data_IF_890608150526
#
_entry.id   IF_890608150526
#
_cell.length_a   1.000
_cell.length_b   1.000
_cell.length_c   1.000
_cell.angle_alpha   90.00
_cell.angle_beta   90.00
_cell.angle_gamma   90.00
#
_symmetry.space_group_name_H-M   'P 1'
#
loop_
_entity.id
_entity.type
_entity.pdbx_description
1 polymer ?
#
# COMPACT_ATOMS: atom_id res chain seq x y z
N UNK A 1 -5.29 18.58 36.64
CA UNK A 1 -4.26 18.37 35.70
C UNK A 1 -3.56 17.56 36.36
N UNK A 2 -3.64 15.98 35.89
CA UNK A 2 -2.64 15.08 36.08
C UNK A 2 -2.84 14.05 35.00
N UNK A 3 -1.86 13.16 35.13
CA UNK A 3 -2.07 12.09 34.15
C UNK A 3 -1.40 12.43 32.49
N UNK A 4 -0.42 13.38 32.72
CA UNK A 4 0.52 12.87 31.48
C UNK A 4 1.87 11.83 32.44
N UNK A 5 2.17 10.95 30.92
CA UNK A 5 3.41 10.19 31.57
C UNK A 5 3.37 8.86 31.74
N UNK A 6 2.45 7.74 31.10
CA UNK A 6 3.38 6.17 30.81
C UNK A 6 2.31 5.68 29.98
N UNK A 7 2.62 5.73 28.78
CA UNK A 7 2.68 4.96 27.59
C UNK A 7 3.67 4.06 27.24
N UNK A 8 4.96 4.46 27.50
CA UNK A 8 6.03 3.60 26.86
C UNK A 8 6.34 2.20 26.65
N UNK A 9 5.27 1.48 27.94
CA UNK A 9 6.25 -0.12 27.86
C UNK A 9 4.92 -0.63 27.57
N UNK A 10 3.60 -0.37 27.77
CA UNK A 10 2.46 -1.34 28.21
C UNK A 10 1.57 -1.30 26.88
N UNK A 11 1.69 -0.59 25.91
CA UNK A 11 0.96 -0.40 24.54
C UNK A 11 1.94 -1.79 23.40
N UNK A 12 2.98 -1.85 23.35
CA UNK A 12 3.94 -2.76 22.58
C UNK A 12 3.72 -3.62 23.64
N UNK A 13 3.83 -3.92 24.82
CA UNK A 13 3.57 -5.27 25.53
C UNK A 13 2.55 -5.85 25.41
N UNK A 14 1.45 -5.38 25.36
CA UNK A 14 -0.17 -6.18 25.09
C UNK A 14 0.17 -6.65 23.45
N UNK A 15 0.93 -6.09 22.71
CA UNK A 15 0.67 -6.24 21.30
C UNK A 15 1.28 -7.06 21.31
N UNK A 16 2.86 -7.48 21.32
CA UNK A 16 3.54 -8.99 21.78
C UNK A 16 3.07 -9.91 22.41
N UNK A 17 1.97 -9.58 23.66
CA UNK A 17 1.56 -10.89 24.10
C UNK A 17 1.12 -11.27 23.27
N UNK A 18 -0.06 -10.48 22.79
CA UNK A 18 -1.10 -11.14 21.81
C UNK A 18 -0.25 -11.50 20.19
N UNK A 19 0.82 -11.29 19.82
CA UNK A 19 1.12 -12.00 18.68
C UNK A 19 1.90 -13.05 19.33
N UNK A 20 2.64 -13.32 20.39
CA UNK A 20 3.15 -14.59 21.05
C UNK A 20 1.94 -15.42 21.15
N UNK A 21 0.87 -15.35 21.94
CA UNK A 21 -0.29 -16.08 21.30
C UNK A 21 -0.69 -16.48 20.11
N UNK A 22 -1.04 -15.51 19.37
CA UNK A 22 -1.40 -16.11 18.01
C UNK A 22 -0.41 -17.02 17.29
N UNK A 23 1.02 -16.82 17.34
CA UNK A 23 2.32 -17.58 17.16
C UNK A 23 1.69 -18.61 17.85
N UNK A 24 1.87 -18.59 19.25
CA UNK A 24 1.61 -20.65 19.65
C UNK A 24 0.59 -21.01 18.91
N UNK A 25 -1.05 -20.45 19.11
CA UNK A 25 -1.89 -20.91 18.15
C UNK A 25 -1.88 -21.39 17.08
N UNK A 26 -1.33 -20.64 16.59
CA UNK A 26 -0.73 -20.81 14.42
C UNK A 26 -0.06 -21.85 14.47
N UNK A 27 1.07 -22.11 15.47
CA UNK A 27 2.05 -23.58 15.55
C UNK A 27 1.10 -24.76 15.96
N UNK A 28 0.30 -24.80 16.49
CA UNK A 28 -0.31 -25.87 16.89
C UNK A 28 -1.32 -26.79 15.74
N UNK A 29 -2.26 -25.66 15.27
CA UNK A 29 -3.34 -25.88 14.67
C UNK A 29 -2.94 -25.93 12.88
N UNK A 30 -2.71 -27.08 12.40
CA UNK A 30 -2.87 -27.36 10.87
C UNK A 30 -3.49 -26.96 9.83
N UNK A 31 -4.64 -26.71 10.42
CA UNK A 31 -6.22 -26.12 9.62
C UNK A 31 -7.29 -25.02 10.17
N UNK A 32 -6.94 -24.28 8.95
CA UNK A 32 -8.06 -23.35 9.55
C UNK A 32 -9.63 -24.05 9.86
N UNK A 33 -9.64 -23.71 11.47
CA UNK A 33 -11.02 -24.04 11.57
C UNK A 33 -12.16 -23.13 11.69
N UNK A 34 -13.42 -23.04 11.75
CA UNK A 34 -14.12 -21.92 11.72
C UNK A 34 -14.05 -20.83 12.87
N UNK A 35 -13.78 -21.68 14.43
CA UNK A 35 -13.48 -21.41 15.53
C UNK A 35 -12.14 -20.31 15.12
N UNK A 36 -11.12 -20.82 15.00
CA UNK A 36 -9.49 -20.10 14.74
C UNK A 36 -9.65 -18.88 13.34
N UNK A 37 -10.41 -19.08 12.59
CA UNK A 37 -11.05 -17.70 11.81
C UNK A 37 -11.41 -16.53 12.99
N UNK A 38 -12.63 -17.43 13.26
CA UNK A 38 -13.15 -16.27 14.13
C UNK A 38 -12.43 -15.41 15.53
N UNK A 39 -11.06 -16.48 15.99
CA UNK A 39 -10.28 -15.80 16.79
C UNK A 39 -9.44 -14.73 16.15
N UNK A 40 -9.38 -14.81 14.76
CA UNK A 40 -8.20 -14.40 14.11
C UNK A 40 -8.80 -12.97 13.98
N UNK A 41 -9.91 -13.09 13.39
CA UNK A 41 -10.78 -11.78 13.11
C UNK A 41 -10.90 -11.32 14.37
N UNK A 42 -11.39 -11.35 15.47
CA UNK A 42 -11.38 -10.91 17.10
C UNK A 42 -10.55 -10.28 16.94
N UNK A 43 -8.93 -11.03 16.82
CA UNK A 43 -8.01 -10.51 17.46
C UNK A 43 -7.50 -9.27 16.64
N UNK A 44 -7.85 -9.35 15.23
CA UNK A 44 -7.18 -8.15 14.36
C UNK A 44 -8.08 -6.60 14.71
N UNK A 45 -9.64 -6.98 15.03
CA UNK A 45 -10.07 -6.16 14.91
C UNK A 45 -9.76 -5.76 16.55
N UNK A 46 -9.35 -6.38 17.45
CA UNK A 46 -8.81 -5.79 18.69
C UNK A 46 -7.57 -4.94 18.87
N UNK A 47 -6.86 -5.56 18.10
CA UNK A 47 -5.41 -4.63 17.48
C UNK A 47 -5.92 -3.42 16.51
N UNK A 48 -6.81 -3.05 15.66
CA UNK A 48 -6.98 -1.87 15.22
C UNK A 48 -8.18 -1.36 16.22
N UNK A 49 -8.70 -1.62 17.51
CA UNK A 49 -9.21 -0.96 17.92
C UNK A 49 -8.36 -0.23 18.99
N UNK A 50 -7.53 -0.95 19.56
CA UNK A 50 -6.45 -0.48 20.53
C UNK A 50 -5.45 0.71 19.74
N UNK A 51 -5.14 0.16 18.70
CA UNK A 51 -4.44 1.20 17.80
C UNK A 51 -5.83 2.79 17.39
N UNK A 52 -6.79 2.41 17.44
CA UNK A 52 -7.28 3.93 16.84
C UNK A 52 -7.54 4.71 18.26
N UNK A 53 -7.41 4.59 19.71
CA UNK A 53 -7.12 5.37 20.83
C UNK A 53 -5.72 5.69 20.61
N UNK A 54 -4.87 5.65 19.98
CA UNK A 54 -3.40 5.97 20.25
C UNK A 54 -3.70 7.32 19.28
N UNK A 55 -2.29 8.66 19.24
CA UNK A 55 -1.81 9.63 18.28
C UNK A 55 -1.58 8.83 16.98
N UNK A 56 -1.57 9.17 15.89
CA UNK A 56 -0.79 8.73 14.90
C UNK A 56 0.76 8.28 14.77
N UNK A 57 1.26 9.24 15.86
CA UNK A 57 3.09 8.81 15.96
C UNK A 57 3.06 7.69 16.56
N UNK A 58 2.23 7.15 17.61
CA UNK A 58 2.33 5.88 18.07
C UNK A 58 1.75 4.93 17.00
N UNK A 59 0.44 5.28 16.21
CA UNK A 59 0.08 3.84 15.49
C UNK A 59 1.53 3.95 14.21
N UNK A 60 1.81 4.72 14.08
CA UNK A 60 3.59 4.46 13.16
C UNK A 60 4.33 3.40 13.84
N UNK A 61 4.44 3.28 14.88
CA UNK A 61 5.36 2.76 16.00
C UNK A 61 4.66 1.25 16.35
N UNK A 62 3.35 1.43 15.99
CA UNK A 62 2.68 -0.05 16.60
C UNK A 62 2.40 -0.93 15.17
N UNK A 63 2.55 0.13 13.51
CA UNK A 63 2.62 -0.94 12.47
C UNK A 63 3.76 -1.07 12.21
N UNK A 64 4.99 -0.21 12.75
CA UNK A 64 6.64 -0.35 12.58
C UNK A 64 6.41 -1.68 13.54
N UNK A 65 6.27 -2.19 14.37
CA UNK A 65 6.20 -3.18 15.38
C UNK A 65 5.72 -4.44 14.64
N UNK A 66 4.90 -4.39 13.91
CA UNK A 66 3.56 -5.32 13.31
C UNK A 66 4.57 -5.76 12.33
N UNK A 67 4.83 -4.71 10.77
CA UNK A 67 6.00 -5.33 10.49
C UNK A 67 7.02 -5.97 10.94
N UNK A 68 7.50 -5.25 11.53
CA UNK A 68 9.00 -6.07 12.23
C UNK A 68 8.37 -7.56 12.46
N UNK A 69 7.53 -7.77 13.14
CA UNK A 69 7.11 -9.13 13.49
C UNK A 69 6.63 -10.08 12.44
N UNK A 70 6.48 -9.66 11.40
CA UNK A 70 6.06 -10.39 9.72
C UNK A 70 7.25 -11.35 9.82
N UNK A 71 7.15 -12.54 9.50
CA UNK A 71 7.90 -13.76 9.13
C UNK A 71 7.89 -13.79 7.48
N UNK A 72 9.34 -13.72 7.45
CA UNK A 72 10.07 -13.69 6.19
C UNK A 72 9.04 -14.58 4.75
N UNK A 73 8.99 -13.85 3.92
CA UNK A 73 8.45 -14.41 2.78
C UNK A 73 9.14 -16.02 2.23
N UNK A 74 10.28 -16.18 2.78
CA UNK A 74 11.26 -17.45 1.99
C UNK A 74 10.37 -19.00 3.66
N UNK A 75 9.61 -18.26 4.62
CA UNK A 75 9.82 -19.18 5.15
C UNK A 75 8.38 -20.00 4.74
N UNK A 76 8.23 -21.09 4.62
CA UNK A 76 7.40 -22.25 3.75
C UNK A 76 6.21 -22.68 4.72
N UNK A 77 5.99 -22.87 5.87
CA UNK A 77 5.54 -23.49 6.58
C UNK A 77 3.92 -22.73 6.73
N UNK A 78 2.76 -23.69 6.89
CA UNK A 78 1.64 -23.39 6.95
C UNK A 78 1.22 -21.90 7.95
N UNK A 79 1.87 -22.63 8.98
CA UNK A 79 1.98 -21.70 10.38
C UNK A 79 2.54 -20.29 9.96
N UNK A 80 3.50 -20.04 9.12
CA UNK A 80 4.36 -18.81 9.10
C UNK A 80 3.50 -18.24 8.05
N UNK A 81 2.69 -18.85 7.29
CA UNK A 81 2.06 -18.02 6.47
C UNK A 81 0.66 -17.65 6.81
N UNK A 82 -0.01 -18.13 7.54
CA UNK A 82 -0.97 -17.94 8.52
C UNK A 82 -0.53 -16.58 9.97
N UNK A 83 0.43 -16.75 10.01
CA UNK A 83 0.69 -15.69 11.30
C UNK A 83 0.99 -14.31 10.53
N UNK A 84 1.82 -14.25 8.82
CA UNK A 84 1.63 -13.33 7.87
C UNK A 84 0.93 -12.64 7.70
N UNK A 85 -0.32 -13.66 7.21
CA UNK A 85 -1.58 -13.08 7.05
C UNK A 85 -2.22 -12.33 7.51
N UNK A 86 -1.93 -12.80 8.96
CA UNK A 86 -2.91 -11.95 10.37
C UNK A 86 -2.08 -10.71 10.44
N UNK A 87 -1.07 -10.99 10.41
CA UNK A 87 0.13 -9.73 10.77
C UNK A 87 -0.42 -8.53 9.74
N UNK A 88 -0.54 -8.87 8.52
CA UNK A 88 -0.85 -7.75 7.53
C UNK A 88 -2.19 -7.54 7.71
N UNK A 89 -2.94 -8.06 7.73
CA UNK A 89 -4.31 -7.60 8.10
C UNK A 89 -4.90 -6.77 8.99
N UNK A 90 -4.03 -7.43 10.26
CA UNK A 90 -4.11 -6.50 11.62
C UNK A 90 -3.10 -4.99 11.06
N UNK A 91 -1.92 -4.84 10.23
CA UNK A 91 -1.21 -3.79 9.81
C UNK A 91 -2.10 -2.78 9.01
N UNK A 92 -3.32 -3.62 8.25
CA UNK A 92 -3.98 -3.17 7.30
C UNK A 92 -4.72 -2.12 7.90
N UNK A 93 -5.47 -2.84 9.26
CA UNK A 93 -6.30 -2.42 10.37
C UNK A 93 -6.02 -1.14 11.22
N UNK A 94 -4.25 -1.04 11.52
CA UNK A 94 -4.22 0.16 12.09
C UNK A 94 -3.45 1.24 11.07
N UNK A 95 -3.33 0.68 9.28
CA UNK A 95 -3.03 1.73 8.66
C UNK A 95 -4.57 2.75 8.29
N UNK A 96 -5.53 1.70 8.15
CA UNK A 96 -7.13 2.53 8.22
C UNK A 96 -7.36 3.59 8.71
N UNK A 97 -6.87 3.73 10.29
CA UNK A 97 -6.86 4.30 11.27
C UNK A 97 -6.21 5.66 11.17
N UNK A 98 -5.09 5.86 10.67
CA UNK A 98 -3.66 6.56 10.31
C UNK A 98 -4.22 7.76 9.40
N UNK A 99 -4.37 9.04 9.94
CA UNK A 99 -4.19 10.05 9.30
C UNK A 99 -3.06 10.85 8.39
N UNK A 100 -2.74 10.39 7.18
CA UNK A 100 -1.52 10.98 6.59
C UNK A 100 -1.48 12.29 6.57
N UNK A 101 -0.29 12.84 7.61
CA UNK A 101 -0.26 14.54 7.15
C UNK A 101 1.62 14.90 6.62
N UNK A 102 1.68 13.54 6.17
CA UNK A 102 3.56 13.76 5.86
C UNK A 102 4.16 12.60 5.59
N UNK A 103 4.53 12.26 4.20
CA UNK A 103 5.16 10.88 3.47
C UNK A 103 6.12 10.13 4.48
N UNK A 104 6.90 10.95 4.81
CA UNK A 104 8.40 10.91 5.55
C UNK A 104 8.02 10.28 7.16
N UNK A 105 7.03 10.74 7.97
CA UNK A 105 6.58 10.03 8.88
C UNK A 105 5.55 8.95 8.88
N UNK A 106 4.48 8.70 7.52
CA UNK A 106 4.06 7.79 7.23
C UNK A 106 5.08 6.61 6.77
N UNK A 107 6.24 6.96 6.13
CA UNK A 107 7.05 5.86 5.14
C UNK A 107 8.28 5.81 5.72
N UNK A 108 8.33 5.53 7.27
CA UNK A 108 9.62 5.43 7.88
C UNK A 108 10.79 4.32 7.17
N UNK A 109 12.11 5.02 6.72
CA UNK A 109 12.79 3.73 5.94
C UNK A 109 12.32 2.31 5.78
N UNK A 110 12.94 2.00 7.32
CA UNK A 110 12.60 0.56 8.37
C UNK A 110 10.79 -0.10 8.15
N UNK A 111 10.22 0.97 8.11
CA UNK A 111 8.94 0.77 7.31
C UNK A 111 8.95 -0.06 6.05
N UNK A 112 8.79 1.21 4.96
CA UNK A 112 8.94 1.26 3.61
C UNK A 112 9.52 0.00 2.56
N UNK A 113 10.84 0.10 3.44
CA UNK A 113 11.56 -1.15 2.86
C UNK A 113 10.98 -2.55 2.85
N UNK A 114 10.69 -3.48 3.87
CA UNK A 114 10.12 -4.51 3.97
C UNK A 114 8.77 -4.21 3.48
N UNK A 115 8.26 -3.42 3.19
CA UNK A 115 6.53 -3.13 2.44
C UNK A 115 7.28 -3.35 1.18
N UNK A 116 7.61 -2.89 0.51
CA UNK A 116 7.96 -2.81 -0.95
C UNK A 116 8.62 -4.46 -1.55
N UNK A 117 9.13 -4.78 0.14
CA UNK A 117 9.87 -6.54 -0.97
C UNK A 117 8.69 -7.36 -0.50
N UNK A 118 7.45 -7.15 0.18
CA UNK A 118 6.03 -7.81 0.02
C UNK A 118 5.05 -7.58 -1.01
N UNK A 119 5.51 -6.59 -1.69
CA UNK A 119 4.25 -5.76 -2.68
C UNK A 119 5.57 -6.52 -4.13
N UNK A 120 6.17 -7.27 -4.06
CA UNK A 120 6.85 -8.36 -4.74
C UNK A 120 6.59 -9.86 -4.83
N UNK A 121 6.22 -10.09 -3.15
CA UNK A 121 5.73 -11.28 -3.24
C UNK A 121 5.17 -12.18 -4.16
N UNK A 122 5.64 -13.80 -4.38
CA UNK A 122 5.07 -14.56 -5.20
C UNK A 122 3.13 -14.29 -5.16
N UNK A 123 3.47 -14.67 -3.90
CA UNK A 123 1.73 -14.82 -3.12
C UNK A 123 0.44 -13.79 -3.46
N UNK A 124 -0.53 -13.44 -4.69
CA UNK A 124 -1.47 -12.52 -4.66
C UNK A 124 -2.21 -12.07 -3.66
N UNK A 125 -2.83 -12.07 -3.09
CA UNK A 125 -3.42 -11.92 -1.78
C UNK A 125 -2.31 -11.20 -0.81
N UNK A 126 -1.21 -11.44 -0.56
CA UNK A 126 -0.23 -10.35 -0.01
C UNK A 126 0.22 -9.35 -0.08
N UNK A 127 0.65 -9.48 -1.29
CA UNK A 127 0.69 -8.30 -2.49
C UNK A 127 -0.68 -7.12 -2.61
N UNK A 128 -1.69 -7.65 -2.40
CA UNK A 128 -3.10 -7.14 -2.65
C UNK A 128 -3.46 -6.21 -0.96
N UNK A 129 -2.98 -6.90 0.06
CA UNK A 129 -3.23 -6.63 1.47
C UNK A 129 -2.08 -5.26 1.40
N UNK A 130 -0.75 -5.48 0.60
CA UNK A 130 0.60 -4.38 0.94
C UNK A 130 -0.67 -3.17 0.10
N UNK A 131 -0.96 -3.35 -1.15
CA UNK A 131 -0.97 -2.40 -1.61
C UNK A 131 -2.39 -1.42 -1.22
N UNK A 132 -3.23 -2.47 -0.07
CA UNK A 132 -4.33 -1.82 0.31
C UNK A 132 -3.47 -1.06 1.92
N UNK A 133 -2.49 -1.49 2.08
CA UNK A 133 -1.70 -1.22 3.60
C UNK A 133 -1.21 0.69 2.74
N UNK A 134 -0.66 0.30 1.83
CA UNK A 134 -0.17 1.64 1.04
C UNK A 134 -1.21 2.36 0.67
N UNK A 135 -2.45 2.04 0.02
CA UNK A 135 -3.60 2.91 0.12
C UNK A 135 -4.12 3.90 0.98
N UNK A 136 -4.11 3.13 2.57
CA UNK A 136 -4.40 3.55 3.21
C UNK A 136 -3.97 4.86 4.02
N UNK A 137 -2.28 4.37 3.76
CA UNK A 137 -1.38 5.35 3.87
C UNK A 137 -1.39 6.74 3.08
N UNK A 138 -1.48 6.34 1.84
CA UNK A 138 -1.56 7.56 0.88
C UNK A 138 -2.87 8.17 0.52
N UNK A 139 -3.48 7.54 0.91
CA UNK A 139 -5.13 8.51 0.18
C UNK A 139 -5.41 10.10 1.50
N UNK A 140 -4.53 10.74 1.61
CA UNK A 140 -5.10 11.68 2.50
C UNK A 140 -6.33 12.76 1.95
N UNK A 141 -6.60 12.42 0.90
CA UNK A 141 -8.10 12.96 0.22
C UNK A 141 -8.98 12.24 0.33
N UNK A 142 -9.13 10.99 0.43
CA UNK A 142 -10.01 9.95 -0.06
C UNK A 142 -10.65 9.93 -1.11
N UNK A 143 -9.56 9.64 -2.10
CA UNK A 143 -10.19 9.72 -3.71
C UNK A 143 -10.42 8.02 -3.85
N UNK A 144 -9.67 7.16 -2.93
CA UNK A 144 -9.70 5.92 -3.22
C UNK A 144 -11.23 5.42 -3.55
N UNK A 145 -11.91 5.38 -3.84
CA UNK A 145 -13.34 5.41 -3.89
C UNK A 145 -13.73 5.56 -5.40
N UNK A 146 -13.12 6.87 -5.86
CA UNK A 146 -13.17 7.56 -7.01
C UNK A 146 -12.36 7.28 -7.94
N UNK A 147 -11.16 6.71 -7.74
CA UNK A 147 -10.17 6.21 -8.39
C UNK A 147 -10.72 4.09 -8.60
N UNK A 148 -11.71 3.61 -8.28
CA UNK A 148 -11.58 2.17 -8.38
C UNK A 148 -11.70 2.07 -9.73
N UNK A 149 -11.67 2.40 -10.52
CA UNK A 149 -11.84 1.73 -12.15
C UNK A 149 -10.62 2.42 -12.54
N UNK A 150 -10.26 1.92 -13.70
CA UNK A 150 -9.16 2.80 -15.05
C UNK A 150 -10.23 3.79 -15.59
N UNK A 151 -10.29 4.70 -15.84
CA UNK A 151 -10.51 5.77 -16.78
C UNK A 151 -9.69 6.89 -17.35
N UNK A 152 -10.37 6.71 -18.77
CA UNK A 152 -9.66 7.80 -19.85
C UNK A 152 -10.59 9.27 -19.42
N UNK A 153 -11.78 9.07 -18.65
CA UNK A 153 -12.60 9.98 -18.81
C UNK A 153 -12.65 10.82 -17.18
N UNK A 154 -12.61 12.27 -17.40
CA UNK A 154 -12.64 12.95 -15.53
C UNK A 154 -12.95 12.20 -14.52
N UNK A 155 -12.29 12.44 -13.31
CA UNK A 155 -12.84 12.41 -12.24
C UNK A 155 -13.59 13.43 -11.40
N UNK A 156 -14.67 13.66 -11.86
CA UNK A 156 -15.18 15.08 -11.17
C UNK A 156 -15.13 15.05 -9.69
N UNK A 157 -15.18 14.16 -8.77
CA UNK A 157 -14.71 13.92 -7.40
C UNK A 157 -13.94 13.69 -7.24
N UNK A 158 -12.87 13.96 -7.71
CA UNK A 158 -11.21 13.84 -7.13
C UNK A 158 -11.37 15.33 -6.60
N UNK A 159 -10.79 15.16 -5.08
CA UNK A 159 -10.12 15.80 -4.22
C UNK A 159 -8.54 15.75 -4.50
N UNK A 160 -7.86 17.42 -4.67
CA UNK A 160 -5.88 17.54 -4.95
C UNK A 160 -5.56 18.27 -4.37
N UNK A 161 -4.54 18.14 -3.13
CA UNK A 161 -3.55 19.46 -2.79
C UNK A 161 -2.43 19.50 -3.80
N UNK A 162 -1.81 20.54 -4.15
CA UNK A 162 -0.42 20.54 -4.55
C UNK A 162 0.49 19.70 -3.22
N UNK A 163 1.19 18.98 -3.68
CA UNK A 163 2.51 18.11 -2.85
C UNK A 163 3.12 19.24 -2.07
N UNK A 164 3.53 18.72 -0.72
CA UNK A 164 4.23 19.95 0.24
C UNK A 164 5.56 19.99 0.01
N UNK A 165 6.63 20.62 0.32
CA UNK A 165 8.05 20.73 0.07
C UNK A 165 8.62 19.09 0.19
N UNK A 166 8.41 18.55 1.49
CA UNK A 166 8.79 17.16 2.20
C UNK A 166 8.14 16.24 1.57
N UNK A 167 6.78 16.64 0.98
CA UNK A 167 6.61 15.34 0.11
C UNK A 167 6.91 14.96 -1.31
N UNK A 168 7.61 16.56 -1.99
CA UNK A 168 8.32 16.50 -3.01
C UNK A 168 9.80 15.67 -2.78
N UNK A 169 10.12 15.77 -1.94
CA UNK A 169 11.90 15.72 -1.52
C UNK A 169 11.74 14.03 -0.98
N UNK A 170 9.89 13.61 0.01
CA UNK A 170 9.73 12.53 -0.19
C UNK A 170 9.96 11.45 -1.39
N UNK A 171 9.26 11.72 -2.35
CA UNK A 171 8.63 11.56 -4.09
C UNK A 171 10.06 11.47 -5.10
N UNK A 172 11.55 12.44 -4.46
CA UNK A 172 12.53 12.03 -4.86
C UNK A 172 13.40 10.96 -4.08
N UNK A 173 13.17 10.85 -3.33
CA UNK A 173 14.20 10.24 -2.08
C UNK A 173 13.45 8.70 -2.38
N UNK A 174 12.28 8.40 -2.56
CA UNK A 174 11.60 6.77 -2.29
C UNK A 174 10.75 6.37 -3.14
N UNK A 175 10.39 7.69 -4.25
CA UNK A 175 8.94 7.19 -4.90
C UNK A 175 9.38 6.40 -6.38
N UNK A 176 10.79 6.09 -6.88
CA UNK A 176 11.35 5.59 -7.21
C UNK A 176 11.37 3.96 -6.99
N UNK A 177 11.52 3.68 -5.71
CA UNK A 177 12.08 2.17 -4.97
C UNK A 177 10.03 1.78 -5.58
N UNK A 178 9.39 2.74 -4.78
CA UNK A 178 7.46 2.85 -5.10
C UNK A 178 7.12 2.02 -6.17
N UNK A 179 7.43 2.75 -7.36
CA UNK A 179 7.05 2.79 -8.57
C UNK A 179 7.34 1.79 -9.19
N UNK A 180 8.50 1.06 -8.69
CA UNK A 180 9.49 0.19 -9.26
C UNK A 180 8.70 -1.07 -8.56
N UNK A 181 8.24 -1.31 -7.34
CA UNK A 181 7.80 -2.25 -6.80
C UNK A 181 6.33 -2.85 -7.46
N UNK A 182 5.36 -1.43 -7.49
CA UNK A 182 4.13 -1.26 -8.58
C UNK A 182 4.60 -2.20 -9.93
N UNK A 183 5.38 -1.58 -10.65
CA UNK A 183 5.28 -2.19 -11.88
C UNK A 183 5.68 -3.78 -11.40
N UNK A 184 6.73 -4.05 -10.68
CA UNK A 184 6.89 -5.66 -10.86
C UNK A 184 5.49 -6.20 -9.85
N UNK A 185 5.23 -5.81 -9.19
CA UNK A 185 3.78 -6.65 -8.88
C UNK A 185 2.91 -6.44 -9.93
N UNK A 186 2.63 -5.33 -10.99
CA UNK A 186 1.51 -5.80 -11.37
C UNK A 186 2.23 -7.09 -13.10
N UNK A 187 3.87 -6.71 -12.86
CA UNK A 187 4.66 -8.09 -13.72
C UNK A 187 4.22 -9.50 -13.62
N UNK A 188 3.51 -9.22 -12.28
CA UNK A 188 3.78 -11.00 -11.40
C UNK A 188 2.36 -11.66 -11.37
N UNK A 189 1.23 -10.64 -11.96
CA UNK A 189 0.00 -11.37 -12.11
C UNK A 189 -1.10 -10.86 -13.23
N UNK A 190 -1.98 -11.82 -13.56
CA UNK A 190 -2.54 -11.21 -14.65
C UNK A 190 -3.90 -11.50 -13.91
N UNK A 191 -4.55 -11.26 -12.68
CA UNK A 191 -5.65 -11.71 -11.96
C UNK A 191 -5.74 -10.34 -11.91
N UNK A 192 -7.18 -10.45 -12.81
CA UNK A 192 -7.84 -8.36 -12.55
C UNK A 192 -8.15 -7.77 -11.11
N UNK A 193 -8.39 -8.51 -9.84
CA UNK A 193 -8.40 -7.98 -8.60
C UNK A 193 -6.98 -7.47 -7.67
N UNK A 194 -5.80 -8.48 -8.46
CA UNK A 194 -4.24 -7.36 -8.28
C UNK A 194 -4.14 -6.57 -8.75
N UNK A 195 -4.11 -6.39 -10.49
CA UNK A 195 -3.83 -5.24 -11.64
C UNK A 195 -4.76 -4.47 -10.71
N UNK A 196 -5.96 -4.38 -10.13
CA UNK A 196 -6.95 -3.13 -10.10
C UNK A 196 -6.25 -3.08 -8.93
N UNK A 197 -5.55 -3.54 -7.90
CA UNK A 197 -4.87 -2.74 -6.23
C UNK A 197 -3.76 -2.54 -6.75
N UNK A 198 -2.97 -2.88 -8.05
CA UNK A 198 -1.54 -2.19 -8.24
C UNK A 198 -2.27 -0.63 -8.74
N UNK A 199 -3.40 -0.60 -9.78
CA UNK A 199 -3.81 0.33 -10.47
C UNK A 199 -3.79 1.31 -9.30
N UNK A 200 -5.04 1.32 -8.09
CA UNK A 200 -5.54 2.14 -7.26
C UNK A 200 -4.40 3.00 -6.58
N UNK A 201 -3.62 2.06 -5.94
CA UNK A 201 -2.40 2.56 -5.38
C UNK A 201 -1.31 3.57 -6.36
N UNK A 202 -1.12 3.06 -7.13
CA UNK A 202 -0.79 4.13 -8.68
C UNK A 202 -0.97 5.28 -8.41
N UNK A 203 -2.71 5.04 -9.26
CA UNK A 203 -3.56 6.33 -9.41
C UNK A 203 -3.35 7.66 -8.23
N UNK A 204 -3.20 7.16 -6.59
CA UNK A 204 -3.45 7.68 -5.23
C UNK A 204 -1.87 8.60 -5.94
N UNK A 205 -0.90 7.34 -5.52
CA UNK A 205 0.35 8.25 -5.35
C UNK A 205 0.44 8.77 -6.62
N UNK A 206 -0.07 9.17 -7.80
CA UNK A 206 0.49 10.55 -9.05
C UNK A 206 -0.90 11.43 -8.39
N UNK A 207 -2.05 11.07 -7.80
CA UNK A 207 -2.78 12.07 -7.32
C UNK A 207 -2.68 12.87 -6.17
N UNK A 208 -1.91 12.27 -5.15
CA UNK A 208 -1.15 12.47 -4.08
C UNK A 208 0.03 13.58 -4.05
N UNK A 209 1.07 13.30 -4.95
CA UNK A 209 2.43 13.52 -5.13
C UNK A 209 2.92 14.05 -6.61
N UNK A 210 2.35 14.11 -7.59
CA UNK A 210 2.28 14.85 -8.85
C UNK A 210 2.41 16.29 -9.19
N UNK A 211 3.31 16.86 -9.46
CA UNK A 211 3.52 18.31 -9.82
C UNK A 211 4.43 18.58 -10.78
N UNK A 212 5.27 19.48 -10.87
CA UNK A 212 5.82 20.12 -12.29
C UNK A 212 7.49 19.42 -11.61
N UNK A 213 7.69 19.26 -10.71
CA UNK A 213 9.08 19.25 -10.01
C UNK A 213 8.90 17.50 -10.15
N UNK A 214 7.43 16.27 -10.28
CA UNK A 214 8.24 14.98 -9.91
C UNK A 214 7.73 14.53 -11.12
N UNK A 215 6.95 15.39 -12.36
CA UNK A 215 6.36 14.97 -13.38
C UNK A 215 7.12 13.93 -14.20
N UNK A 216 7.95 14.04 -14.16
CA UNK A 216 9.23 13.56 -15.09
C UNK A 216 9.71 11.72 -14.85
N UNK A 217 9.44 11.62 -12.69
CA UNK A 217 9.84 10.39 -12.29
C UNK A 217 8.52 9.42 -12.86
N UNK A 218 7.41 10.01 -12.91
CA UNK A 218 5.89 9.69 -12.81
C UNK A 218 6.03 9.17 -14.43
N UNK A 219 6.10 10.09 -15.34
CA UNK A 219 6.01 9.80 -17.08
C UNK A 219 7.07 8.62 -17.22
N UNK A 220 8.41 8.31 -16.44
CA UNK A 220 9.06 7.09 -16.67
C UNK A 220 8.57 5.87 -16.07
N UNK A 221 7.82 6.08 -14.72
CA UNK A 221 6.64 4.79 -14.58
C UNK A 221 6.01 4.65 -15.39
N UNK A 222 5.29 5.21 -16.15
CA UNK A 222 4.00 5.01 -16.69
C UNK A 222 4.63 4.01 -18.12
N UNK A 223 5.64 4.51 -18.54
CA UNK A 223 6.75 4.50 -19.61
C UNK A 223 7.31 2.86 -19.01
N UNK A 224 7.43 2.71 -17.75
CA UNK A 224 7.66 1.35 -17.34
C UNK A 224 7.19 -0.02 -17.27
N UNK A 225 5.38 0.46 -17.02
CA UNK A 225 4.76 -0.15 -17.25
C UNK A 225 4.21 -0.45 -18.68
N UNK A 226 4.26 0.34 -19.65
CA UNK A 226 4.25 -0.07 -20.86
C UNK A 226 5.20 -0.95 -21.37
N UNK A 227 6.25 -0.52 -21.05
CA UNK A 227 7.84 -1.64 -21.50
C UNK A 227 7.57 -2.89 -21.21
N UNK A 228 7.03 -3.10 -20.03
CA UNK A 228 6.67 -4.53 -19.38
C UNK A 228 5.77 -4.99 -20.19
N UNK A 229 4.34 -4.28 -20.89
CA UNK A 229 4.07 -4.89 -21.86
C UNK A 229 4.31 -5.22 -23.03
N UNK A 230 4.83 -4.53 -23.62
CA UNK A 230 6.02 -4.68 -25.00
C UNK A 230 6.94 -5.62 -24.68
N UNK A 231 7.94 -5.56 -23.99
CA UNK A 231 9.28 -6.63 -23.93
C UNK A 231 8.95 -8.02 -23.26
N UNK A 232 8.07 -8.48 -22.27
CA UNK A 232 7.70 -9.50 -21.97
C UNK A 232 6.54 -10.26 -22.31
N UNK A 233 7.81 -11.22 -23.15
CA UNK A 233 6.64 -12.12 -23.82
C UNK A 233 6.11 -13.25 -23.40
N UNK A 234 6.17 -13.63 -21.74
CA UNK A 234 5.69 -14.70 -21.43
C UNK A 234 4.22 -14.23 -20.52
N UNK A 235 4.20 -12.69 -20.93
CA UNK A 235 2.90 -11.89 -20.73
C UNK A 235 1.56 -12.90 -21.55
N UNK A 236 0.53 -12.83 -21.40
CA UNK A 236 -0.78 -13.25 -21.89
C UNK A 236 -1.29 -11.97 -22.45
N UNK A 237 -1.56 -11.68 -23.63
CA UNK A 237 -2.37 -10.72 -24.76
C UNK A 237 -3.41 -9.94 -24.04
N UNK A 238 -4.23 -10.45 -23.05
CA UNK A 238 -4.88 -9.78 -22.33
C UNK A 238 -4.34 -9.25 -20.98
N UNK A 239 -3.51 -9.45 -20.62
CA UNK A 239 -3.03 -8.84 -19.37
C UNK A 239 -1.87 -7.86 -20.36
N UNK A 240 -1.02 -7.93 -21.13
CA UNK A 240 -0.81 -6.93 -21.86
C UNK A 240 -1.65 -5.60 -22.06
N UNK A 241 -2.50 -5.83 -23.05
CA UNK A 241 -3.85 -5.13 -23.22
C UNK A 241 -3.92 -4.33 -21.96
N UNK A 242 -4.41 -4.80 -20.62
CA UNK A 242 -4.53 -4.26 -19.15
C UNK A 242 -3.65 -3.61 -18.63
N UNK A 243 -2.12 -3.48 -19.07
CA UNK A 243 -0.81 -2.80 -19.07
C UNK A 243 -1.26 -1.72 -19.67
N UNK A 244 -1.23 -1.87 -21.05
CA UNK A 244 -1.56 -0.96 -21.71
C UNK A 244 -2.96 0.22 -21.37
N UNK A 245 -3.87 -0.72 -21.30
CA UNK A 245 -4.89 0.39 -20.60
C UNK A 245 -4.93 0.80 -19.31
N UNK A 246 -4.09 0.46 -18.40
CA UNK A 246 -3.23 1.58 -17.33
C UNK A 246 -2.73 2.40 -17.58
N UNK A 247 -1.59 1.79 -18.31
CA UNK A 247 -0.87 3.09 -18.83
C UNK A 247 -1.47 4.49 -19.31
N UNK A 248 -2.31 4.49 -19.61
CA UNK A 248 -3.36 5.15 -20.61
C UNK A 248 -3.86 6.39 -19.82
N UNK A 249 -4.21 4.97 -19.28
CA UNK A 249 -4.74 5.76 -17.61
C UNK A 249 -4.59 6.81 -16.82
N UNK A 250 -3.35 6.39 -16.58
CA UNK A 250 -2.37 7.02 -15.43
C UNK A 250 -1.61 8.22 -16.44
N UNK A 251 -1.81 8.32 -17.67
CA UNK A 251 -1.57 9.28 -18.28
C UNK A 251 -2.25 10.52 -18.61
N UNK A 252 -3.67 9.96 -19.00
CA UNK A 252 -4.76 10.85 -18.77
C UNK A 252 -4.54 11.30 -17.54
N UNK A 253 -4.57 10.67 -16.25
CA UNK A 253 -4.76 11.00 -15.04
C UNK A 253 -3.60 12.09 -14.31
N UNK A 254 -2.31 11.91 -14.42
CA UNK A 254 -1.02 13.04 -14.23
C UNK A 254 -1.05 13.75 -15.14
N UNK A 255 -1.85 14.08 -16.11
CA UNK A 255 -1.75 15.16 -17.54
C UNK A 255 -2.94 16.47 -16.35
N UNK A 256 -3.90 15.67 -15.98
CA UNK A 256 -4.79 16.49 -15.19
C UNK A 256 -4.42 17.14 -13.59
N UNK A 257 -3.38 16.15 -12.85
CA UNK A 257 -3.13 16.77 -11.56
C UNK A 257 -2.04 17.40 -11.38
N UNK A 258 -1.16 17.49 -12.43
CA UNK A 258 0.20 17.72 -12.43
C UNK A 258 -0.15 19.70 -12.75
N UNK A 259 -1.05 20.17 -13.07
CA UNK A 259 -1.15 21.19 -14.03
C UNK A 259 -0.73 21.63 -15.58
N UNK A 260 -0.10 20.92 -15.92
CA UNK A 260 0.96 20.72 -17.27
C UNK A 260 -0.17 20.79 -18.55
N UNK A 261 -0.42 22.30 -18.79
CA UNK A 261 -1.42 22.32 -20.29
C UNK A 261 -0.79 21.51 -21.39
N UNK A 262 0.37 21.63 -21.99
CA UNK A 262 0.76 20.77 -22.98
C UNK A 262 0.56 19.45 -22.94
N UNK A 263 1.04 18.66 -21.21
CA UNK A 263 0.69 16.97 -21.11
C UNK A 263 -0.62 17.04 -20.96
N UNK A 264 -1.53 17.91 -20.67
CA UNK A 264 -3.70 17.76 -20.74
C UNK A 264 -3.38 17.67 -22.67
N UNK A 265 -2.74 18.71 -22.87
CA UNK A 265 -3.03 18.50 -24.56
C UNK A 265 -2.67 17.19 -24.89
N UNK A 266 -1.92 17.09 -24.99
CA UNK A 266 -1.14 15.89 -25.54
C UNK A 266 -2.06 14.33 -25.33
N UNK A 267 -2.47 14.51 -23.83
CA UNK A 267 -3.65 13.07 -23.51
C UNK A 267 -4.33 13.21 -23.56
N UNK A 268 -4.93 14.34 -24.61
CA UNK A 268 -6.63 14.71 -25.34
C UNK A 268 -6.78 13.78 -26.72
N UNK A 269 -5.48 14.02 -27.52
CA UNK A 269 -4.96 13.92 -28.92
C UNK A 269 -5.08 11.95 -28.97
#
# INVERSE_FOLDING_TARGET
>A
MAAGESVGPSALDIINNLLTHLRTSVSTTSEITPEESQYQEALINALGEFANHHPDYQKIEIMLFIMNTVPDLSKKSKGDQMLQNILLKSLLKVGTQYSTVSFEKAFPASFLQPLLKMARAPHNPTRMVVMQILQALLDRHQNEQVLSSVSVKPYPALSQEPPSRSDIIFTHKYGANIMQALIDSMALSDRVDALTSSFNTAALLIVEMSCNETVQEFLLFILGIQQVACTVDTLGNVHKCSLHAISIGLLVLISRVSGINNLLEYAQK
#
